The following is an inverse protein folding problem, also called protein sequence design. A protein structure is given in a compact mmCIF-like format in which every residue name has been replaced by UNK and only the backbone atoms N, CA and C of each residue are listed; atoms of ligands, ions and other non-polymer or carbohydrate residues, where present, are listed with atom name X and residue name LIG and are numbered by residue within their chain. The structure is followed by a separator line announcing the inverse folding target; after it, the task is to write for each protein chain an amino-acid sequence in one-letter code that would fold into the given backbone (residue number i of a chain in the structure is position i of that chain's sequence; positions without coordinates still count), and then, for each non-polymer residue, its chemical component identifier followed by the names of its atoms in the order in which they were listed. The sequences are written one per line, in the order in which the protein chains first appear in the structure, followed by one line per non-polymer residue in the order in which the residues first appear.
data_IF_085165145451
#
_entry.id   IF_085165145451
#
_cell.length_a   1.000
_cell.length_b   1.000
_cell.length_c   1.000
_cell.angle_alpha   90.00
_cell.angle_beta   90.00
_cell.angle_gamma   90.00
#
_symmetry.space_group_name_H-M   'P 1'
#
loop_
_entity.id
_entity.type
_entity.pdbx_description
1 polymer ?
#
# COMPACT_ATOMS: atom_id res chain seq x y z
N UNK A 1 -8.89 -1.22 -2.87
CA UNK A 1 -8.74 -1.94 -4.32
C UNK A 1 -7.66 -0.84 -5.67
N UNK A 2 -7.54 0.25 -5.55
CA UNK A 2 -6.63 0.49 -6.56
C UNK A 2 -4.63 -0.12 -6.35
N UNK A 3 -4.64 0.39 -5.74
CA UNK A 3 -3.14 -0.48 -5.54
C UNK A 3 -2.88 -1.79 -5.57
N UNK A 4 -4.12 -2.88 -5.93
CA UNK A 4 -4.25 -4.02 -5.92
C UNK A 4 -4.40 -4.33 -7.40
N UNK A 5 -5.04 -3.38 -8.15
CA UNK A 5 -4.93 -3.15 -9.64
C UNK A 5 -3.88 -3.01 -9.80
N UNK A 6 -2.94 -1.83 -9.89
CA UNK A 6 -1.49 -1.22 -10.07
C UNK A 6 -0.62 -2.74 -10.19
N UNK A 7 -0.74 -3.56 -8.70
CA UNK A 7 0.29 -4.95 -8.83
C UNK A 7 -0.35 -5.87 -9.93
N UNK A 8 -1.31 -6.07 -10.10
CA UNK A 8 -2.25 -7.11 -10.99
C UNK A 8 -1.75 -6.27 -12.44
N UNK A 9 -2.31 -5.09 -12.56
CA UNK A 9 -1.46 -4.37 -14.16
C UNK A 9 -0.21 -4.74 -14.52
N UNK A 10 0.90 -4.68 -13.53
CA UNK A 10 2.38 -4.68 -13.35
C UNK A 10 2.87 -6.05 -13.64
N UNK A 11 2.20 -6.83 -12.74
CA UNK A 11 2.56 -8.29 -13.17
C UNK A 11 2.15 -8.96 -14.33
N UNK A 12 1.05 -8.95 -14.26
CA UNK A 12 -0.02 -9.10 -15.91
C UNK A 12 0.92 -9.16 -16.83
N UNK A 13 1.08 -7.21 -16.85
CA UNK A 13 1.96 -7.21 -18.53
C UNK A 13 3.33 -7.68 -18.28
N UNK A 14 3.83 -7.76 -17.44
CA UNK A 14 5.43 -8.43 -17.08
C UNK A 14 5.31 -9.71 -17.75
N UNK A 15 4.35 -11.11 -17.04
CA UNK A 15 3.99 -12.05 -17.32
C UNK A 15 3.14 -12.68 -18.54
N UNK A 16 2.81 -11.89 -19.33
CA UNK A 16 2.08 -11.81 -20.60
C UNK A 16 0.94 -12.38 -20.31
N UNK A 17 0.15 -11.90 -19.18
CA UNK A 17 -1.20 -12.55 -19.05
C UNK A 17 -2.67 -11.80 -20.61
N UNK A 18 -3.33 -12.80 -20.51
CA UNK A 18 -4.32 -12.34 -21.35
C UNK A 18 -4.91 -11.05 -21.07
N UNK A 19 -5.53 -10.12 -21.97
CA UNK A 19 -5.88 -8.68 -21.68
C UNK A 19 -4.82 -7.63 -21.08
N UNK A 20 -3.70 -8.26 -20.94
CA UNK A 20 -2.82 -7.28 -20.21
C UNK A 20 -1.54 -6.59 -21.89
N UNK A 21 -1.41 -5.46 -21.70
CA UNK A 21 0.00 -5.14 -21.95
C UNK A 21 1.10 -5.88 -22.45
N UNK A 22 1.56 -6.40 -23.55
CA UNK A 22 2.61 -7.26 -22.96
C UNK A 22 3.73 -6.91 -23.26
N UNK A 23 4.52 -7.36 -21.66
CA UNK A 23 6.13 -6.69 -21.55
C UNK A 23 6.12 -5.70 -20.07
N UNK A 24 7.30 -5.58 -19.78
CA UNK A 24 7.23 -4.68 -18.18
C UNK A 24 6.81 -3.57 -18.36
N UNK A 25 6.02 -3.15 -17.83
CA UNK A 25 5.56 -1.72 -17.63
C UNK A 25 6.48 -0.64 -17.46
N UNK A 26 6.86 0.03 -17.73
CA UNK A 26 8.04 1.56 -17.32
C UNK A 26 7.00 2.36 -15.89
N UNK A 27 7.18 2.23 -14.46
CA UNK A 27 6.43 2.63 -13.36
C UNK A 27 7.73 2.80 -12.87
N UNK A 28 8.25 3.96 -12.42
CA UNK A 28 9.10 3.98 -11.21
C UNK A 28 8.81 4.18 -9.45
N UNK A 29 7.54 4.67 -9.42
CA UNK A 29 7.02 4.56 -8.22
C UNK A 29 5.81 4.11 -8.23
N UNK A 30 5.38 3.39 -7.08
CA UNK A 30 3.92 2.84 -6.45
C UNK A 30 3.91 3.36 -5.13
N UNK A 31 2.86 4.27 -5.47
CA UNK A 31 2.40 4.52 -3.95
C UNK A 31 0.99 4.25 -3.79
N UNK A 32 0.57 3.54 -2.15
CA UNK A 32 -0.87 3.17 -2.23
C UNK A 32 -1.20 3.55 -0.40
N UNK A 33 -2.25 4.18 -0.32
CA UNK A 33 -3.22 4.61 0.77
C UNK A 33 -3.91 3.67 1.41
N UNK A 34 -4.10 2.85 2.25
CA UNK A 34 -4.94 2.02 2.55
C UNK A 34 -5.83 0.81 1.38
N UNK A 35 -4.46 0.29 1.12
CA UNK A 35 -4.63 -0.55 -0.34
C UNK A 35 -4.88 -2.17 0.59
N UNK A 36 -5.66 -3.04 0.24
CA UNK A 36 -5.93 -4.64 1.20
C UNK A 36 -4.37 -5.11 0.69
N UNK A 37 -3.44 -4.97 0.87
CA UNK A 37 -2.16 -5.62 0.25
C UNK A 37 -2.68 -6.94 0.82
N UNK A 38 -2.80 -7.58 1.96
CA UNK A 38 -3.25 -8.83 2.79
C UNK A 38 -4.55 -9.15 2.56
N UNK A 39 -5.67 -7.85 2.20
CA UNK A 39 -6.80 -8.00 2.02
C UNK A 39 -8.37 -7.18 3.24
N UNK A 40 -9.03 -7.49 3.13
CA UNK A 40 -10.08 -6.54 4.28
C UNK A 40 -10.05 -7.14 5.39
N UNK A 41 -10.21 -6.31 6.28
CA UNK A 41 -10.51 -6.40 7.78
C UNK A 41 -11.99 -7.67 7.96
N UNK A 42 -12.69 -7.23 7.11
CA UNK A 42 -15.03 -7.70 7.39
C UNK A 42 -15.40 -8.46 6.02
N UNK A 43 -14.83 -9.59 5.68
CA UNK A 43 -14.98 -10.14 4.37
C UNK A 43 -16.41 -10.56 4.41
N UNK A 44 -17.16 -10.58 5.13
CA UNK A 44 -18.61 -10.57 5.19
C UNK A 44 -19.16 -9.35 4.80
N UNK A 45 -18.72 -8.41 4.81
CA UNK A 45 -19.85 -6.74 5.10
C UNK A 45 -20.62 -7.03 3.85
N UNK A 46 -19.93 -7.06 2.56
CA UNK A 46 -20.47 -6.84 1.08
C UNK A 46 -20.46 -8.30 0.23
N UNK A 47 -21.06 -8.17 -0.70
CA UNK A 47 -20.61 -9.33 -1.41
C UNK A 47 -20.64 -9.33 -2.76
N UNK A 48 -20.08 -8.35 -2.97
CA UNK A 48 -19.70 -7.45 -4.68
C UNK A 48 -18.43 -8.51 -5.07
N UNK A 49 -18.65 -8.80 -6.50
CA UNK A 49 -16.65 -9.31 -7.16
C UNK A 49 -15.41 -8.96 -6.61
N UNK A 50 -15.72 -7.23 -6.82
CA UNK A 50 -14.58 -6.51 -5.95
C UNK A 50 -14.48 -7.16 -4.33
N UNK A 51 -15.54 -7.18 -4.00
CA UNK A 51 -14.90 -7.15 -2.04
C UNK A 51 -14.70 -8.69 -2.04
N UNK A 52 -15.50 -9.78 -2.72
CA UNK A 52 -15.00 -11.03 -3.00
C UNK A 52 -13.49 -11.19 -2.94
N UNK A 53 -13.14 -10.63 -4.50
CA UNK A 53 -11.27 -10.85 -4.61
C UNK A 53 -10.83 -10.13 -3.78
N UNK A 54 -10.93 -9.11 -2.79
CA UNK A 54 -9.96 -8.77 -1.89
C UNK A 54 -10.25 -9.48 -0.27
N UNK A 55 -10.83 -10.60 -0.11
CA UNK A 55 -11.03 -11.41 0.66
C UNK A 55 -9.58 -12.06 0.95
N UNK A 56 -9.21 -12.12 2.75
CA UNK A 56 -7.66 -13.16 2.68
C UNK A 56 -8.57 -14.75 2.10
N UNK A 57 -7.47 -14.87 1.12
CA UNK A 57 -7.61 -16.49 0.81
C UNK A 57 -8.36 -16.78 -0.44
N UNK A 58 -8.98 -15.37 -0.87
CA UNK A 58 -9.48 -15.61 -1.82
C UNK A 58 -9.08 -15.71 -3.44
N UNK A 59 -9.08 -16.38 -4.26
CA UNK A 59 -8.02 -16.85 -5.88
C UNK A 59 -7.18 -15.47 -6.03
N UNK A 60 -7.75 -14.37 -6.03
CA UNK A 60 -7.11 -13.08 -6.68
C UNK A 60 -6.23 -12.57 -5.34
N UNK A 61 -6.16 -12.70 -4.12
CA UNK A 61 -5.07 -12.98 -3.18
C UNK A 61 -3.89 -13.67 -3.50
N UNK A 62 -4.74 -14.96 -3.48
CA UNK A 62 -3.77 -16.35 -3.48
C UNK A 62 -2.68 -16.02 -4.86
N UNK A 63 -3.33 -15.20 -6.09
CA UNK A 63 -2.38 -15.30 -7.12
C UNK A 63 -1.06 -14.00 -6.98
N UNK A 64 -1.46 -12.95 -6.17
CA UNK A 64 -0.60 -11.83 -5.50
C UNK A 64 0.14 -12.38 -4.87
N UNK A 65 -0.08 -13.21 -3.82
CA UNK A 65 0.71 -13.48 -2.69
C UNK A 65 1.66 -14.69 -3.19
N UNK A 66 1.16 -15.84 -4.02
CA UNK A 66 2.82 -16.78 -4.41
C UNK A 66 3.74 -16.55 -5.31
N UNK A 67 4.83 -16.79 -4.64
CA UNK A 67 6.04 -16.81 -4.52
C UNK A 67 6.47 -15.85 -5.51
N UNK A 68 6.22 -16.70 -6.60
CA UNK A 68 6.84 -16.09 -8.35
C UNK A 68 6.20 -14.93 -8.60
N UNK A 69 4.81 -14.05 -7.70
CA UNK A 69 4.07 -13.38 -8.27
C UNK A 69 4.67 -12.06 -6.98
N UNK A 70 5.17 -12.14 -6.09
CA UNK A 70 5.84 -11.33 -5.20
C UNK A 70 7.01 -9.77 -5.32
N UNK A 71 6.95 -9.22 -4.66
CA UNK A 71 7.35 -7.68 -5.22
C UNK A 71 9.15 -8.11 -5.02
N UNK A 72 9.76 -8.78 -4.44
CA UNK A 72 10.92 -9.52 -4.50
C UNK A 72 10.96 -10.03 -5.78
N UNK A 73 10.18 -10.14 -6.92
CA UNK A 73 10.69 -10.93 -7.97
C UNK A 73 11.00 -9.45 -9.10
N UNK A 74 11.24 -10.65 -10.23
CA UNK A 74 12.25 -9.57 -10.98
C UNK A 74 11.24 -8.72 -11.91
N UNK A 75 10.00 -8.86 -11.94
CA UNK A 75 8.74 -8.14 -12.57
C UNK A 75 8.40 -6.81 -11.97
N UNK A 76 8.91 -6.49 -10.30
CA UNK A 76 8.50 -5.50 -9.55
C UNK A 76 9.82 -4.75 -9.45
N UNK A 77 11.10 -5.25 -9.73
CA UNK A 77 12.54 -5.10 -9.55
C UNK A 77 12.54 -3.02 -10.34
N UNK A 78 12.77 -1.85 -9.65
CA UNK A 78 13.25 -1.00 -10.55
C UNK A 78 11.92 -0.21 -10.19
N UNK A 79 10.81 -0.57 -9.47
CA UNK A 79 9.89 0.50 -9.19
C UNK A 79 9.77 0.28 -7.49
N UNK A 80 9.76 1.45 -7.27
CA UNK A 80 9.63 1.88 -5.79
C UNK A 80 8.38 1.92 -5.16
N UNK A 81 8.48 0.91 -4.18
CA UNK A 81 6.84 0.83 -3.31
C UNK A 81 6.46 1.07 -2.31
N UNK A 82 5.61 1.99 -1.72
CA UNK A 82 5.76 2.60 -0.62
C UNK A 82 4.20 2.58 -0.55
N UNK A 83 3.98 1.95 0.64
CA UNK A 83 2.90 1.75 1.38
C UNK A 83 2.44 2.02 2.64
N UNK A 84 1.06 2.97 2.49
CA UNK A 84 0.46 3.87 3.44
C UNK A 84 -0.73 3.35 4.32
N UNK A 85 -0.54 3.11 5.79
CA UNK A 85 -1.94 2.15 6.61
C UNK A 85 -1.93 3.41 7.51
N UNK A 86 -3.43 2.72 8.10
CA UNK A 86 -3.65 3.52 9.26
C UNK A 86 -4.39 2.55 10.42
N UNK A 87 -4.05 2.72 11.69
CA UNK A 87 -4.33 1.78 13.00
C UNK A 87 -6.28 2.19 12.91
N UNK A 88 -6.67 3.50 12.57
CA UNK A 88 -7.62 3.69 12.43
C UNK A 88 -8.43 3.38 10.74
N UNK A 89 -8.14 2.60 10.22
CA UNK A 89 -8.80 2.17 9.37
C UNK A 89 -9.39 0.76 9.10
N UNK A 90 -10.73 0.79 9.85
CA UNK A 90 -11.27 -0.64 9.99
C UNK A 90 -12.11 -0.87 8.84
N UNK A 91 -11.55 -0.72 7.73
CA UNK A 91 -12.27 -1.72 6.44
C UNK A 91 -10.69 -2.52 5.70
N UNK A 92 -9.38 -2.14 6.28
CA UNK A 92 -7.83 -2.30 5.70
C UNK A 92 -7.26 -1.78 7.13
N UNK A 93 -6.87 -3.03 7.85
CA UNK A 93 -6.27 -3.08 8.93
C UNK A 93 -5.04 -2.50 8.27
N UNK A 94 -3.93 -2.03 9.41
CA UNK A 94 -2.76 -1.26 9.10
C UNK A 94 -1.21 -1.88 8.73
N UNK A 95 -1.47 -3.58 8.99
CA UNK A 95 -0.86 -4.70 8.68
C UNK A 95 -0.89 -5.06 7.61
N UNK A 96 -2.59 -4.88 6.94
CA UNK A 96 -3.19 -5.30 5.78
C UNK A 96 -2.22 -4.07 4.55
N UNK A 97 -2.38 -2.96 4.88
CA UNK A 97 -2.23 -1.70 4.07
C UNK A 97 -0.61 -1.41 4.07
N UNK A 98 0.01 -1.74 4.59
CA UNK A 98 1.98 -1.79 4.78
C UNK A 98 2.42 -2.98 4.05
N UNK A 99 1.37 -4.30 3.79
CA UNK A 99 1.55 -5.66 3.81
C UNK A 99 3.07 -5.94 4.85
N UNK A 100 2.61 -6.00 5.81
CA UNK A 100 3.74 -6.51 6.48
C UNK A 100 4.51 -7.75 6.80
N UNK A 101 5.43 -8.01 7.09
CA UNK A 101 6.26 -8.95 6.55
C UNK A 101 6.54 -9.43 4.89
N UNK A 102 6.18 -8.55 4.35
CA UNK A 102 6.16 -9.01 2.86
C UNK A 102 7.33 -7.59 2.37
N UNK A 103 8.15 -7.44 1.19
CA UNK A 103 8.70 -6.61 0.70
C UNK A 103 7.89 -5.45 0.39
N UNK A 104 8.75 -4.37 0.92
CA UNK A 104 7.90 -3.02 0.34
C UNK A 104 9.68 -2.03 0.21
N UNK A 105 9.81 -0.99 -0.44
CA UNK A 105 10.92 -0.21 -0.49
C UNK A 105 10.47 0.82 0.73
N UNK A 106 9.24 1.47 1.30
CA UNK A 106 8.98 2.49 2.68
C UNK A 106 7.44 1.69 2.67
N UNK A 107 7.34 2.01 4.40
CA UNK A 107 6.08 1.62 5.02
C UNK A 107 5.69 2.72 5.99
N UNK A 108 4.14 3.06 5.74
CA UNK A 108 4.12 4.51 6.60
C UNK A 108 2.75 3.61 7.27
N UNK A 109 2.70 3.81 8.54
CA UNK A 109 1.62 3.71 9.81
C UNK A 109 1.10 5.02 10.12
N UNK A 110 0.23 5.26 10.23
CA UNK A 110 -0.19 6.04 10.92
C UNK A 110 -1.15 5.63 12.29
N UNK A 111 -0.68 6.14 12.81
CA UNK A 111 -1.27 6.04 14.37
C UNK A 111 -2.65 6.57 14.66
N UNK A 112 -3.44 6.20 15.80
CA UNK A 112 -4.57 6.69 16.75
C UNK A 112 -3.79 8.36 16.39
N UNK A 113 -5.37 9.47 16.19
CA UNK A 113 -5.07 10.77 16.95
C UNK A 113 -6.17 11.34 17.08
N UNK A 114 -6.28 12.06 18.47
CA UNK A 114 -7.19 12.58 18.45
C UNK A 114 -7.83 14.32 17.69
N UNK A 115 -7.07 14.08 17.25
CA UNK A 115 -7.49 15.47 16.26
C UNK A 115 -7.42 15.44 14.98
N UNK A 116 -7.79 14.34 13.99
CA UNK A 116 -7.90 13.13 13.14
C UNK A 116 -7.93 11.96 12.70
N UNK A 117 -9.10 12.15 12.03
CA UNK A 117 -10.03 11.09 11.82
C UNK A 117 -9.21 10.25 10.11
N UNK A 118 -8.17 9.32 10.61
CA UNK A 118 -7.26 8.72 9.70
C UNK A 118 -8.25 7.56 9.44
N UNK A 119 -9.16 7.38 9.30
CA UNK A 119 -10.22 6.02 8.42
C UNK A 119 -9.55 5.94 6.71
N UNK A 120 -10.19 4.84 6.49
CA UNK A 120 -10.04 4.55 5.00
C UNK A 120 -10.65 5.42 4.17
N UNK A 121 -11.41 6.05 4.57
CA UNK A 121 -11.75 7.24 3.06
C UNK A 121 -10.81 8.37 3.50
N UNK A 122 -10.85 8.96 4.70
CA UNK A 122 -9.86 9.74 5.06
C UNK A 122 -8.50 9.73 5.10
N UNK A 123 -7.51 9.06 4.61
CA UNK A 123 -6.42 8.85 4.37
C UNK A 123 -5.93 9.57 3.57
N UNK A 124 -6.85 9.21 2.18
CA UNK A 124 -6.53 9.90 0.85
C UNK A 124 -6.88 11.10 0.45
N UNK A 125 -7.34 11.69 1.36
CA UNK A 125 -8.23 13.22 1.62
C UNK A 125 -6.88 14.25 2.81
N UNK A 126 -6.53 13.46 3.52
CA UNK A 126 -5.72 14.55 4.59
C UNK A 126 -4.29 14.99 3.54
N UNK A 127 -4.76 16.50 3.59
CA UNK A 127 -3.35 17.23 2.43
C UNK A 127 -2.50 17.63 3.80
N UNK A 128 -0.84 18.04 2.98
CA UNK A 128 -0.58 19.09 4.34
C UNK A 128 -0.81 19.73 4.19
N UNK A 129 -0.63 20.67 6.02
CA UNK A 129 -0.99 21.73 6.61
C UNK A 129 -0.31 21.86 7.90
N UNK A 130 -0.79 22.71 8.88
CA UNK A 130 0.47 23.18 10.00
C UNK A 130 0.24 21.30 11.20
N UNK A 131 -0.83 20.55 10.37
CA UNK A 131 -0.81 19.77 11.47
C UNK A 131 0.40 18.51 11.68
N UNK A 132 0.25 18.24 12.38
CA UNK A 132 1.27 16.89 12.56
C UNK A 132 0.92 15.41 12.90
N UNK A 133 1.25 14.91 12.67
CA UNK A 133 0.88 13.62 12.53
C UNK A 133 1.65 12.04 13.29
N UNK A 134 0.77 11.61 13.78
CA UNK A 134 1.42 10.73 14.36
C UNK A 134 1.44 9.63 13.69
N UNK A 135 3.38 9.34 13.10
CA UNK A 135 3.31 8.49 12.46
C UNK A 135 4.74 7.14 12.56
N UNK A 136 4.52 6.10 12.65
CA UNK A 136 5.93 5.23 11.77
C UNK A 136 6.22 5.10 10.63
N UNK A 137 7.65 5.16 10.36
CA UNK A 137 7.82 4.94 9.28
C UNK A 137 8.80 3.91 8.88
N UNK A 138 9.42 3.38 8.08
CA UNK A 138 10.48 2.73 7.38
C UNK A 138 10.79 2.64 6.56
N UNK A 139 12.27 2.29 6.12
CA UNK A 139 12.83 2.66 4.53
C UNK A 139 13.62 0.95 4.29
N UNK A 140 13.71 0.53 3.36
CA UNK A 140 14.07 -0.96 3.23
C UNK A 140 15.64 -0.45 3.31
N UNK A 141 16.10 0.24 3.01
CA UNK A 141 17.67 1.53 3.28
C UNK A 141 17.92 1.11 4.65
N UNK A 142 17.35 1.59 5.52
CA UNK A 142 17.59 1.70 7.19
C UNK A 142 17.61 -0.12 7.73
N UNK A 143 16.78 -0.65 7.02
CA UNK A 143 15.99 -1.53 7.68
C UNK A 143 15.19 -1.72 9.40
N UNK A 144 15.30 -0.39 9.91
CA UNK A 144 14.44 -0.16 10.51
C UNK A 144 13.11 0.68 11.12
N UNK A 145 12.90 0.58 12.16
CA UNK A 145 11.39 1.24 12.48
C UNK A 145 11.60 2.86 12.63
N UNK A 146 11.08 3.76 12.57
CA UNK A 146 10.98 5.30 12.90
C UNK A 146 9.49 5.55 13.75
N UNK A 147 9.82 6.40 14.69
CA UNK A 147 8.34 6.89 15.03
C UNK A 147 8.33 8.35 15.24
N UNK A 148 7.48 9.08 14.88
CA UNK A 148 7.35 10.58 15.02
C UNK A 148 6.13 11.37 15.53
N UNK A 149 5.99 12.32 16.54
CA UNK A 149 4.94 12.76 16.42
C UNK A 149 5.05 14.13 15.40
N UNK A 150 5.71 14.34 14.51
CA UNK A 150 5.99 15.65 13.64
C UNK A 150 6.24 15.05 12.23
N UNK A 151 4.45 13.94 11.79
CA UNK A 151 4.81 13.01 10.40
C UNK A 151 4.40 13.81 9.69
N UNK A 152 4.50 13.63 8.16
CA UNK A 152 3.63 13.89 7.19
C UNK A 152 1.88 13.61 7.04
N UNK A 153 1.32 14.76 6.60
CA UNK A 153 0.04 14.30 6.23
C UNK A 153 0.08 12.85 5.05
N UNK A 154 -0.99 12.07 4.73
CA UNK A 154 -1.00 11.01 4.04
C UNK A 154 -1.09 11.38 2.81
N UNK A 155 -1.70 12.26 2.32
CA UNK A 155 -1.32 12.85 1.14
C UNK A 155 -0.05 13.34 0.90
N UNK A 156 0.62 14.42 1.95
CA UNK A 156 2.19 14.74 1.81
C UNK A 156 3.06 13.50 1.74
N UNK A 157 3.12 12.52 2.65
CA UNK A 157 3.82 10.99 2.26
C UNK A 157 3.73 10.42 0.85
N UNK A 158 2.34 10.54 0.21
CA UNK A 158 2.24 9.77 -1.09
C UNK A 158 2.95 11.12 -2.13
N UNK A 159 3.05 12.34 -2.07
CA UNK A 159 3.71 13.10 -2.76
C UNK A 159 5.27 12.84 -2.80
N UNK A 160 5.52 13.15 -1.48
CA UNK A 160 7.39 12.85 -1.42
C UNK A 160 7.58 11.67 -1.91
N UNK A 161 6.97 10.58 -1.12
CA UNK A 161 7.40 8.81 -1.82
C UNK A 161 7.76 9.50 -3.59
N UNK A 162 7.00 9.89 -4.15
CA UNK A 162 7.10 10.00 -5.34
C UNK A 162 8.28 10.95 -5.79
N UNK A 163 8.42 12.09 -5.38
CA UNK A 163 8.93 13.22 -5.71
C UNK A 163 10.67 12.83 -4.96
N UNK A 164 10.82 12.43 -3.81
CA UNK A 164 12.22 12.43 -3.01
C UNK A 164 11.93 10.91 -2.56
N UNK A 165 11.35 9.44 -3.64
CA UNK A 165 12.22 8.47 -3.19
C UNK A 165 12.05 8.08 -1.65
N UNK A 166 10.70 8.38 -1.41
CA UNK A 166 10.34 8.45 -0.13
C UNK A 166 11.21 8.97 1.43
N UNK A 167 12.89 9.68 0.61
CA UNK A 167 13.22 10.43 1.99
C UNK A 167 12.74 11.55 2.56
N UNK A 168 12.49 10.77 4.10
CA UNK A 168 11.90 11.51 5.44
C UNK A 168 13.14 12.04 6.08
#
# INVERSE_FOLDING_TARGET
MGGLVTRVALLGSAQGWEGFPKGKLKVSDVVTLATPHQGITDPDKYHSTQWDSMKPGSTFMDVLHAPENRLTESWAKGTDWSFAGSDEDGTVGYESAIDKGYHADHKYRYRPDADYDISHTNIRKLAPGKEKFNLRYWHSSEGKEHDTTNGWAPLETAYNALSRNGDW
#
